data_IF_862421232163
#
_entry.id   IF_862421232163
#
_cell.length_a   1.000
_cell.length_b   1.000
_cell.length_c   1.000
_cell.angle_alpha   90.00
_cell.angle_beta   90.00
_cell.angle_gamma   90.00
#
_symmetry.space_group_name_H-M   'P 1'
#
loop_
_entity.id
_entity.type
_entity.pdbx_description
1 polymer ?
#
# COMPACT_ATOMS: atom_id res chain seq x y z
N UNK A 1 -27.72 19.22 8.57
CA UNK A 1 -28.63 17.95 9.96
C UNK A 1 -28.04 18.30 11.31
N UNK A 2 -29.03 19.07 12.33
CA UNK A 2 -28.68 19.01 14.05
C UNK A 2 -27.85 18.21 14.51
N UNK A 3 -26.41 18.41 15.02
CA UNK A 3 -25.96 17.90 15.29
C UNK A 3 -26.48 16.37 16.64
N UNK A 4 -26.78 15.18 16.53
CA UNK A 4 -26.99 14.49 17.48
C UNK A 4 -26.42 14.47 18.82
N UNK A 5 -27.12 14.70 19.71
CA UNK A 5 -26.40 14.67 21.12
C UNK A 5 -26.01 12.82 21.25
N UNK A 6 -24.56 13.38 21.49
CA UNK A 6 -24.17 11.62 21.78
C UNK A 6 -24.02 10.70 22.93
N UNK A 7 -25.83 10.82 23.88
CA UNK A 7 -25.84 10.35 24.78
C UNK A 7 -25.52 8.90 25.27
N UNK A 8 -24.34 7.95 24.42
CA UNK A 8 -23.75 7.50 25.17
C UNK A 8 -24.14 6.07 24.45
N UNK A 9 -25.65 6.13 23.58
CA UNK A 9 -26.60 4.78 23.60
C UNK A 9 -26.53 4.85 21.64
N UNK A 10 -25.42 4.86 21.23
CA UNK A 10 -25.28 4.52 19.73
C UNK A 10 -25.16 3.14 19.59
N UNK A 11 -26.26 2.39 19.73
CA UNK A 11 -26.08 0.59 19.42
C UNK A 11 -25.27 0.58 18.28
N UNK A 12 -24.40 -0.45 17.75
CA UNK A 12 -23.29 -1.59 17.48
C UNK A 12 -24.12 -1.08 15.66
N UNK A 13 -25.74 -1.47 15.75
CA UNK A 13 -25.72 -1.52 14.69
C UNK A 13 -26.48 0.12 13.54
N UNK A 14 -25.98 0.57 14.72
CA UNK A 14 -26.19 2.37 14.29
C UNK A 14 -24.88 3.07 14.23
N UNK A 15 -23.77 2.44 14.99
CA UNK A 15 -22.54 2.85 14.29
C UNK A 15 -21.97 2.07 13.03
N UNK A 16 -22.36 0.95 12.93
CA UNK A 16 -22.52 -0.35 11.41
C UNK A 16 -22.70 0.80 10.57
N UNK A 17 -24.57 0.97 10.34
CA UNK A 17 -24.56 1.68 9.02
C UNK A 17 -24.11 3.19 9.28
N UNK A 18 -23.54 3.79 10.08
CA UNK A 18 -23.03 5.18 9.78
C UNK A 18 -21.57 5.17 9.23
N UNK A 19 -20.81 3.60 9.52
CA UNK A 19 -19.82 3.42 8.78
C UNK A 19 -20.07 2.90 7.10
N UNK A 20 -20.94 2.25 7.22
CA UNK A 20 -21.23 1.63 5.79
C UNK A 20 -21.49 2.98 5.09
N UNK A 21 -22.29 3.82 5.17
CA UNK A 21 -22.91 5.17 5.06
C UNK A 21 -21.35 6.12 4.65
N UNK A 22 -20.51 6.19 5.44
CA UNK A 22 -19.80 7.20 5.18
C UNK A 22 -18.85 6.18 4.02
N UNK A 23 -18.81 5.14 4.30
CA UNK A 23 -18.08 4.31 3.05
C UNK A 23 -18.12 4.18 1.92
N UNK A 24 -20.20 4.44 1.90
CA UNK A 24 -21.17 4.27 0.46
C UNK A 24 -20.52 5.86 -0.24
N UNK A 25 -20.62 6.89 0.71
CA UNK A 25 -20.94 8.11 -0.25
C UNK A 25 -19.40 9.41 0.00
N UNK A 26 -18.38 8.32 0.64
CA UNK A 26 -16.32 8.99 0.26
C UNK A 26 -16.11 7.79 -0.77
N UNK A 27 -16.08 8.57 -1.99
CA UNK A 27 -15.38 7.74 -2.71
C UNK A 27 -13.73 7.08 -1.74
N UNK A 28 -13.07 8.15 -1.27
CA UNK A 28 -11.96 8.13 -0.12
C UNK A 28 -12.02 6.40 0.71
N UNK A 29 -13.63 7.01 0.88
CA UNK A 29 -13.56 5.80 1.99
C UNK A 29 -13.53 4.21 1.38
N UNK A 30 -13.98 4.62 0.14
CA UNK A 30 -14.10 2.57 -0.24
C UNK A 30 -13.04 2.88 -0.64
N UNK A 31 -11.57 3.26 -0.57
CA UNK A 31 -10.19 2.63 -0.35
C UNK A 31 -9.73 2.44 1.05
N UNK A 32 -10.32 3.11 2.24
CA UNK A 32 -10.10 2.74 3.27
C UNK A 32 -11.21 1.15 3.73
N UNK A 33 -10.17 0.32 3.36
CA UNK A 33 -10.43 -1.11 3.96
C UNK A 33 -10.33 -0.64 5.88
N UNK A 34 -10.89 -0.54 6.27
CA UNK A 34 -11.00 -1.02 7.87
C UNK A 34 -9.92 -2.09 8.29
N UNK A 35 -8.59 -1.97 8.22
CA UNK A 35 -7.53 -2.86 8.26
C UNK A 35 -6.91 -2.59 9.76
N UNK A 36 -7.77 -3.14 11.00
CA UNK A 36 -7.11 -3.72 12.39
C UNK A 36 -6.06 -4.97 11.68
N UNK A 37 -5.11 -4.31 11.10
CA UNK A 37 -3.84 -5.40 11.45
C UNK A 37 -3.28 -5.77 12.93
N UNK A 38 -3.37 -6.41 13.53
CA UNK A 38 -2.84 -6.45 15.18
C UNK A 38 -3.79 -6.49 16.41
N UNK A 39 -3.14 -5.93 17.56
CA UNK A 39 -4.02 -5.87 18.95
C UNK A 39 -4.87 -4.41 19.20
N UNK A 40 -5.74 -4.48 19.52
CA UNK A 40 -6.09 -3.01 20.12
C UNK A 40 -5.45 -3.03 21.69
N UNK A 41 -5.20 -1.78 21.81
CA UNK A 41 -4.66 -0.94 22.93
C UNK A 41 -5.27 -1.01 23.77
N UNK A 42 -4.99 -1.31 25.55
CA UNK A 42 -5.86 -1.19 25.97
C UNK A 42 -6.65 0.43 26.32
N UNK A 43 -7.84 0.10 26.53
CA UNK A 43 -8.74 1.14 26.43
C UNK A 43 -8.22 2.73 27.06
N UNK A 44 -7.40 2.81 28.25
CA UNK A 44 -7.26 4.18 28.53
C UNK A 44 -6.03 4.48 27.38
N UNK A 45 -5.62 4.24 26.37
CA UNK A 45 -4.92 4.74 25.33
C UNK A 45 -5.53 5.02 24.43
N UNK A 46 -6.64 5.03 23.88
CA UNK A 46 -6.78 5.20 22.38
C UNK A 46 -7.37 6.97 22.26
N UNK A 47 -6.52 7.56 22.23
CA UNK A 47 -6.85 9.35 21.49
C UNK A 47 -6.68 9.34 20.22
N UNK A 48 -7.07 10.68 19.79
CA UNK A 48 -7.29 10.93 18.61
C UNK A 48 -5.62 10.82 17.36
N UNK A 49 -5.00 10.56 18.30
CA UNK A 49 -3.78 10.08 17.35
C UNK A 49 -3.81 8.28 17.45
N UNK A 50 -3.68 7.67 18.31
CA UNK A 50 -3.96 6.45 18.64
C UNK A 50 -5.22 5.81 17.35
N UNK A 51 -6.48 6.31 17.19
CA UNK A 51 -7.32 6.27 16.42
C UNK A 51 -6.97 6.59 14.90
N UNK A 52 -6.20 7.37 14.28
CA UNK A 52 -5.24 7.76 13.45
C UNK A 52 -4.72 7.08 12.89
N UNK A 53 -3.63 6.55 13.62
CA UNK A 53 -2.33 5.64 13.35
C UNK A 53 -3.05 4.05 13.23
N UNK A 54 -4.34 3.50 13.79
CA UNK A 54 -5.07 2.61 14.11
C UNK A 54 -5.90 2.51 12.40
N UNK A 55 -6.71 3.25 12.40
CA UNK A 55 -7.45 3.35 10.99
C UNK A 55 -7.02 4.08 10.15
N UNK A 56 -5.93 4.73 9.83
CA UNK A 56 -5.09 5.75 9.17
C UNK A 56 -6.30 5.73 7.66
N UNK A 57 -6.06 7.34 7.54
CA UNK A 57 -7.14 8.33 7.02
C UNK A 57 -6.42 8.17 5.77
N UNK A 58 -7.05 7.41 4.95
CA UNK A 58 -6.55 7.11 3.25
C UNK A 58 -5.43 6.80 2.38
N UNK A 59 -4.37 6.32 3.25
CA UNK A 59 -3.04 6.20 2.63
C UNK A 59 -3.18 4.20 2.13
N UNK A 60 -4.21 4.24 1.59
CA UNK A 60 -3.76 2.51 1.52
C UNK A 60 -4.43 1.29 2.08
N UNK A 61 -4.77 0.09 1.29
CA UNK A 61 -4.92 -0.63 2.61
C UNK A 61 -3.59 -1.47 2.93
N UNK A 62 -3.60 -1.43 4.31
CA UNK A 62 -2.81 -2.00 5.09
C UNK A 62 -2.78 -3.42 4.58
N UNK A 63 -1.46 -4.01 4.58
CA UNK A 63 -0.95 -5.74 3.88
C UNK A 63 -0.78 -6.48 5.66
N UNK A 64 0.50 -5.53 5.95
CA UNK A 64 0.83 -6.62 7.56
C UNK A 64 1.37 -5.21 8.41
N UNK A 65 1.15 -5.23 9.59
CA UNK A 65 2.29 -4.90 10.81
C UNK A 65 3.47 -5.65 11.30
N UNK A 66 4.14 -5.06 11.59
CA UNK A 66 5.21 -5.99 12.58
C UNK A 66 5.84 -4.86 13.63
N UNK A 67 5.31 -4.89 15.17
CA UNK A 67 6.29 -4.65 16.04
C UNK A 67 7.68 -5.16 16.24
N UNK A 68 8.88 -3.92 16.01
CA UNK A 68 10.29 -4.30 15.78
C UNK A 68 10.73 -4.29 17.15
N UNK A 69 10.09 -3.81 17.80
CA UNK A 69 10.25 -3.65 19.65
C UNK A 69 10.66 -2.17 20.23
N UNK A 70 11.00 -1.77 20.95
CA UNK A 70 11.08 -0.10 21.31
C UNK A 70 12.39 0.13 20.85
N UNK A 71 12.37 1.25 20.28
CA UNK A 71 13.92 2.24 20.01
C UNK A 71 14.08 3.03 20.73
N UNK A 72 15.04 3.94 20.72
CA UNK A 72 15.69 5.40 21.88
C UNK A 72 14.27 5.74 22.46
N UNK A 73 13.90 6.11 23.54
CA UNK A 73 13.26 7.27 24.39
C UNK A 73 13.41 8.52 23.96
N UNK A 74 14.24 8.97 23.35
CA UNK A 74 14.85 10.50 22.93
C UNK A 74 14.40 11.02 22.35
N UNK A 75 12.59 11.49 22.61
CA UNK A 75 12.12 12.25 21.40
C UNK A 75 12.91 13.02 20.33
N UNK A 76 14.22 13.31 20.92
CA UNK A 76 14.89 14.30 19.65
C UNK A 76 16.19 13.28 19.41
N UNK A 77 16.11 12.38 19.76
CA UNK A 77 17.58 11.69 18.66
C UNK A 77 17.15 11.88 17.22
N UNK A 78 17.79 12.68 16.71
CA UNK A 78 18.13 12.60 15.06
C UNK A 78 18.19 10.89 14.32
N UNK A 79 19.10 10.37 15.27
CA UNK A 79 19.57 8.74 14.96
C UNK A 79 19.01 8.18 15.94
N UNK A 80 18.44 7.23 15.50
CA UNK A 80 18.37 5.85 16.55
C UNK A 80 18.63 4.81 15.52
N UNK A 81 20.00 4.31 16.14
CA UNK A 81 20.74 2.95 15.71
C UNK A 81 19.84 1.40 14.88
N UNK A 82 19.01 1.43 16.28
CA UNK A 82 17.75 0.22 16.13
C UNK A 82 17.24 0.67 14.33
N UNK A 83 16.05 2.04 14.27
CA UNK A 83 15.40 2.07 12.98
C UNK A 83 16.56 2.42 12.18
N UNK A 84 17.98 3.16 12.12
CA UNK A 84 18.53 2.61 10.98
C UNK A 84 18.83 1.25 10.36
N UNK A 85 19.58 0.37 11.45
CA UNK A 85 19.98 -0.49 10.55
C UNK A 85 18.62 -1.71 10.61
N UNK A 86 17.22 -1.08 10.80
CA UNK A 86 16.11 -2.11 10.25
C UNK A 86 15.84 -1.48 8.67
N UNK A 87 16.09 -0.10 8.64
CA UNK A 87 15.75 0.80 7.51
C UNK A 87 16.71 -0.13 6.42
N UNK A 88 18.30 -0.22 6.41
CA UNK A 88 18.79 -0.86 5.74
C UNK A 88 19.11 -2.01 5.67
N UNK A 89 18.49 -2.97 6.52
CA UNK A 89 18.23 -4.41 6.40
C UNK A 89 17.20 -4.62 5.42
N UNK A 90 16.43 -4.13 5.34
CA UNK A 90 14.76 -3.99 5.35
C UNK A 90 15.04 -3.51 3.71
N UNK A 91 15.77 -2.46 3.39
CA UNK A 91 16.93 -2.37 2.02
C UNK A 91 17.55 -3.31 1.67
N UNK A 92 18.35 -3.65 2.19
CA UNK A 92 19.32 -4.73 1.46
C UNK A 92 18.24 -6.15 1.44
N UNK A 93 17.41 -6.37 1.92
CA UNK A 93 15.94 -7.16 1.72
C UNK A 93 15.22 -7.19 0.19
N UNK A 94 15.09 -6.25 0.23
CA UNK A 94 14.52 -5.36 -0.97
C UNK A 94 15.53 -5.46 -2.26
N UNK A 95 16.78 -5.76 -2.58
CA UNK A 95 16.77 -5.78 -3.69
C UNK A 95 17.31 -7.44 -3.91
N UNK A 96 16.59 -8.49 -3.06
CA UNK A 96 16.14 -9.48 -3.91
C UNK A 96 15.47 -9.60 -5.08
N UNK A 97 14.56 -8.35 -4.87
CA UNK A 97 13.89 -8.35 -6.21
C UNK A 97 14.38 -7.77 -7.18
N UNK A 98 15.26 -6.86 -7.13
CA UNK A 98 15.99 -6.36 -8.52
C UNK A 98 16.40 -7.13 -9.48
N UNK A 99 16.52 -7.08 -10.83
CA UNK A 99 16.88 -8.14 -11.37
C UNK A 99 16.06 -9.21 -12.27
N UNK A 100 16.70 -10.27 -12.41
CA UNK A 100 16.05 -11.79 -12.66
C UNK A 100 15.51 -12.48 -11.73
N UNK A 101 13.94 -12.76 -11.85
CA UNK A 101 13.18 -13.18 -10.92
C UNK A 101 13.22 -14.51 -9.94
N UNK A 102 14.33 -14.99 -10.56
CA UNK A 102 14.40 -16.59 -10.06
C UNK A 102 15.22 -16.52 -8.78
N UNK A 103 14.01 -16.94 -7.48
CA UNK A 103 14.14 -16.91 -6.51
C UNK A 103 13.45 -16.46 -5.98
N UNK A 104 12.94 -15.10 -6.39
CA UNK A 104 11.99 -14.35 -5.16
C UNK A 104 10.59 -15.03 -5.17
N UNK A 105 10.35 -15.80 -6.16
CA UNK A 105 8.67 -16.56 -6.01
C UNK A 105 7.79 -15.88 -6.65
N UNK A 106 8.12 -14.45 -7.43
CA UNK A 106 7.31 -13.57 -8.23
C UNK A 106 7.11 -13.94 -9.51
N UNK A 107 6.35 -14.31 -9.82
CA UNK A 107 5.55 -14.23 -11.73
C UNK A 107 5.52 -13.15 -12.17
N UNK A 108 5.09 -12.30 -11.79
CA UNK A 108 5.07 -10.36 -11.97
C UNK A 108 6.87 -9.78 -11.71
N UNK A 109 7.18 -9.05 -12.98
CA UNK A 109 8.22 -8.59 -12.87
C UNK A 109 7.92 -6.81 -12.12
N UNK A 110 8.87 -6.88 -11.28
CA UNK A 110 9.08 -5.49 -9.95
C UNK A 110 10.11 -4.89 -10.78
N UNK A 111 9.71 -3.91 -10.06
CA UNK A 111 10.73 -2.16 -9.92
C UNK A 111 11.10 -2.05 -8.32
N UNK A 112 12.30 -2.27 -7.64
CA UNK A 112 12.29 -1.39 -6.54
C UNK A 112 13.11 -0.26 -6.56
N UNK A 113 11.72 0.47 -5.80
CA UNK A 113 12.20 2.31 -5.31
C UNK A 113 12.64 2.33 -4.02
N UNK A 114 12.96 3.57 -3.49
CA UNK A 114 12.81 4.53 -2.55
C UNK A 114 11.17 4.95 -2.06
N UNK A 115 10.50 4.90 -0.93
CA UNK A 115 9.55 5.17 -0.73
C UNK A 115 9.57 6.83 -0.93
N UNK A 116 8.21 7.23 -1.44
CA UNK A 116 8.15 8.79 -1.46
C UNK A 116 8.22 8.95 -0.15
N UNK A 117 8.91 10.44 -0.04
CA UNK A 117 8.53 11.21 1.29
C UNK A 117 7.89 11.62 2.01
N UNK A 118 7.02 11.55 3.14
CA UNK A 118 5.96 11.69 3.53
C UNK A 118 5.07 12.96 3.08
N UNK A 119 3.82 13.06 2.92
CA UNK A 119 3.44 14.76 2.73
C UNK A 119 2.94 14.84 4.77
N UNK A 120 3.36 16.12 4.70
CA UNK A 120 2.93 16.34 6.32
C UNK A 120 1.29 15.63 6.99
N UNK A 121 0.59 14.91 6.50
CA UNK A 121 -0.76 14.84 6.69
C UNK A 121 -0.29 13.15 6.93
N UNK A 122 0.22 12.50 6.38
CA UNK A 122 0.52 11.00 6.44
C UNK A 122 1.70 10.27 7.69
N UNK A 123 1.98 11.60 8.64
CA UNK A 123 2.69 11.29 9.37
C UNK A 123 2.39 11.46 11.18
N UNK A 124 1.28 11.69 11.21
CA UNK A 124 0.55 12.21 12.47
C UNK A 124 0.54 10.42 13.42
N UNK A 125 0.69 11.01 14.21
CA UNK A 125 1.55 9.35 15.10
C UNK A 125 3.08 9.19 14.95
N UNK A 126 3.77 9.31 13.83
CA UNK A 126 5.20 9.16 13.11
C UNK A 126 6.24 10.26 13.49
N UNK A 127 7.25 9.74 14.35
CA UNK A 127 8.30 10.48 14.67
C UNK A 127 9.28 10.62 13.31
N UNK A 128 9.69 9.22 12.56
CA UNK A 128 10.55 9.19 11.73
C UNK A 128 9.88 8.06 10.75
N UNK A 129 9.68 8.09 9.53
CA UNK A 129 9.92 7.10 8.22
C UNK A 129 10.91 7.10 7.43
N UNK A 130 11.11 5.91 7.03
CA UNK A 130 12.01 5.82 5.84
C UNK A 130 11.11 3.68 4.98
N UNK A 131 11.49 3.96 4.26
CA UNK A 131 10.53 2.82 3.05
C UNK A 131 11.62 2.44 1.65
N UNK A 132 10.76 1.35 1.44
CA UNK A 132 10.76 0.85 -0.27
C UNK A 132 9.68 0.31 -0.73
N UNK A 133 9.50 0.85 -1.60
CA UNK A 133 8.67 0.30 -2.95
C UNK A 133 8.92 -0.71 -4.23
N UNK A 134 7.85 -1.70 -3.67
CA UNK A 134 8.00 -2.87 -4.63
C UNK A 134 6.85 -2.75 -5.40
N UNK A 135 7.26 -2.06 -6.93
CA UNK A 135 6.23 -1.61 -8.01
C UNK A 135 6.37 -2.67 -8.92
N UNK A 136 4.88 -3.36 -9.14
CA UNK A 136 4.58 -4.13 -10.36
C UNK A 136 4.65 -3.61 -11.24
N UNK A 137 5.32 -4.47 -12.62
CA UNK A 137 5.22 -3.99 -13.84
C UNK A 137 4.76 -4.37 -14.70
N UNK A 138 3.86 -3.55 -15.61
CA UNK A 138 3.27 -4.47 -17.04
C UNK A 138 3.55 -5.46 -17.97
N UNK A 139 3.45 -6.91 -17.54
CA UNK A 139 4.21 -7.95 -18.70
C UNK A 139 2.91 -7.42 -20.12
N UNK A 140 3.60 -7.79 -21.21
CA UNK A 140 2.77 -7.45 -22.02
C UNK A 140 2.14 -8.19 -22.58
N UNK A 141 1.68 -9.57 -21.48
CA UNK A 141 0.37 -10.32 -21.75
C UNK A 141 -0.67 -9.76 -21.96
N UNK A 142 -0.89 -8.15 -21.34
CA UNK A 142 -2.35 -7.29 -21.41
C UNK A 142 -2.46 -6.93 -22.77
N UNK A 143 -1.47 -6.60 -23.06
CA UNK A 143 -1.90 -6.04 -24.83
C UNK A 143 -2.41 -7.15 -26.40
N UNK A 144 -2.51 -8.49 -25.66
CA UNK A 144 -2.71 -9.62 -26.25
C UNK A 144 -4.28 -9.81 -26.15
N UNK A 145 -4.85 -9.52 -24.43
CA UNK A 145 -6.27 -9.64 -24.82
C UNK A 145 -7.05 -8.55 -24.73
N UNK A 146 -6.99 -8.35 -26.79
CA UNK A 146 -8.52 -7.39 -27.16
C UNK A 146 -9.63 -7.33 -26.17
N UNK A 147 -9.92 -6.20 -25.78
CA UNK A 147 -11.69 -6.24 -25.00
C UNK A 147 -12.42 -6.95 -26.20
N UNK A 148 -13.52 -7.88 -26.38
CA UNK A 148 -14.81 -7.59 -27.05
C UNK A 148 -15.15 -6.38 -27.90
N UNK A 149 -14.49 -5.80 -27.61
CA UNK A 149 -15.04 -3.98 -28.32
C UNK A 149 -14.02 -3.78 -29.66
N UNK A 150 -13.09 -4.50 -29.03
CA UNK A 150 -11.40 -4.31 -29.49
C UNK A 150 -11.65 -5.33 -30.77
N UNK A 151 -11.73 -6.07 -30.38
CA UNK A 151 -11.86 -8.00 -31.55
C UNK A 151 -12.95 -7.28 -32.72
N UNK A 152 -14.17 -6.86 -32.23
CA UNK A 152 -15.03 -6.49 -32.65
C UNK A 152 -15.00 -5.37 -33.75
N UNK A 153 -14.05 -4.37 -33.62
CA UNK A 153 -13.32 -2.84 -34.22
C UNK A 153 -12.62 -3.32 -35.25
N UNK A 154 -11.68 -4.36 -35.05
CA UNK A 154 -10.67 -5.49 -35.94
C UNK A 154 -11.31 -6.28 -37.09
N UNK A 155 -12.72 -6.89 -36.39
CA UNK A 155 -12.97 -7.36 -37.14
C UNK A 155 -13.76 -6.71 -37.96
N UNK A 156 -13.93 -5.58 -37.83
CA UNK A 156 -15.10 -4.60 -39.34
C UNK A 156 -13.47 -4.00 -40.12
N UNK A 157 -12.71 -3.88 -39.65
CA UNK A 157 -12.00 -3.22 -40.57
C UNK A 157 -11.61 -4.29 -40.98
N UNK A 158 -11.47 -5.07 -41.04
CA UNK A 158 -11.10 -6.37 -41.88
C UNK A 158 -11.85 -6.96 -42.66
N UNK A 159 -13.35 -6.36 -42.33
CA UNK A 159 -14.15 -6.86 -43.63
C UNK A 159 -14.38 -5.55 -44.70
N UNK A 160 -13.65 -4.65 -44.10
CA UNK A 160 -14.20 -3.14 -45.29
C UNK A 160 -13.19 -3.29 -46.15
N UNK A 161 -12.80 -3.52 -47.26
CA UNK A 161 -11.55 -3.21 -48.11
C UNK A 161 -11.63 -2.06 -48.29
N UNK A 162 -10.56 -1.16 -48.29
CA UNK A 162 -10.69 0.32 -48.75
C UNK A 162 -9.05 0.97 -48.29
N UNK A 163 -8.68 0.96 -49.16
CA UNK A 163 -7.45 1.60 -49.45
C UNK A 163 -7.27 3.33 -49.01
N UNK A 164 -6.89 3.10 -47.72
CA UNK A 164 -6.94 4.36 -46.85
C UNK A 164 -5.72 4.59 -46.54
N UNK A 165 -4.59 5.72 -46.78
CA UNK A 165 -3.22 6.35 -45.91
C UNK A 165 -3.43 5.97 -44.40
N UNK A 166 -1.95 5.67 -44.58
CA UNK A 166 -1.48 5.32 -43.36
C UNK A 166 -1.71 7.10 -42.49
N UNK A 167 -1.77 7.38 -41.62
CA UNK A 167 -2.06 8.11 -40.48
C UNK A 167 -1.78 7.52 -39.57
N UNK A 168 -0.28 7.51 -39.19
CA UNK A 168 0.36 7.42 -37.96
C UNK A 168 -0.68 7.05 -36.65
N UNK A 169 -0.97 6.64 -36.09
CA UNK A 169 -1.30 7.11 -34.49
C UNK A 169 -0.28 7.55 -33.72
N UNK A 170 -1.33 8.53 -33.51
CA UNK A 170 -0.08 9.73 -32.44
C UNK A 170 -0.41 9.05 -31.20
N UNK A 171 0.57 8.26 -31.07
CA UNK A 171 1.04 7.68 -29.46
C UNK A 171 0.16 8.88 -28.58
N UNK A 172 -1.05 8.74 -28.02
CA UNK A 172 -1.72 9.36 -27.03
C UNK A 172 -0.53 8.55 -25.62
N UNK A 173 0.71 9.38 -25.69
CA UNK A 173 1.02 9.66 -24.12
C UNK A 173 0.65 9.01 -23.35
N UNK A 174 -0.54 7.89 -23.15
CA UNK A 174 -1.37 7.61 -22.02
C UNK A 174 -0.19 7.80 -20.75
N UNK A 175 -0.44 8.14 -19.26
CA UNK A 175 0.46 8.07 -18.43
C UNK A 175 0.44 6.63 -18.05
N UNK A 176 1.72 6.18 -17.89
CA UNK A 176 1.74 4.57 -17.55
C UNK A 176 1.00 4.15 -16.78
N UNK A 177 0.28 2.66 -17.20
CA UNK A 177 -0.97 2.25 -16.37
C UNK A 177 -0.35 2.07 -14.68
N UNK A 178 -0.77 2.21 -13.73
CA UNK A 178 -0.79 1.84 -12.66
C UNK A 178 -0.75 0.68 -12.22
N UNK A 179 0.06 -0.25 -12.09
CA UNK A 179 0.03 -1.77 -12.10
C UNK A 179 -0.05 -2.22 -10.84
N UNK A 180 0.20 -1.23 -9.45
CA UNK A 180 -0.35 -1.61 -8.22
C UNK A 180 1.83 -2.04 -7.41
N UNK A 181 1.38 -2.54 -6.56
CA UNK A 181 2.98 -2.40 -5.89
C UNK A 181 2.83 -3.16 -3.96
N UNK A 182 3.70 -2.87 -3.77
CA UNK A 182 3.68 -3.24 -1.93
C UNK A 182 4.57 -2.07 -1.23
N UNK A 183 3.98 -1.02 -0.58
CA UNK A 183 5.33 0.13 -0.30
C UNK A 183 5.26 -0.76 0.94
N UNK A 184 7.04 -0.79 2.09
CA UNK A 184 7.14 -1.18 2.99
C UNK A 184 7.88 -0.31 3.72
N UNK A 185 7.49 0.12 4.83
CA UNK A 185 7.77 1.09 5.47
C UNK A 185 8.15 0.99 7.19
N UNK A 186 9.33 1.49 7.35
CA UNK A 186 9.95 1.52 8.40
C UNK A 186 9.40 2.73 9.38
N UNK A 187 8.97 2.97 10.53
CA UNK A 187 8.26 3.88 10.94
C UNK A 187 9.05 3.35 12.99
N UNK A 188 9.62 4.99 12.96
CA UNK A 188 9.66 5.17 14.96
C UNK A 188 8.17 5.73 15.04
N UNK A 189 7.67 5.08 16.13
CA UNK A 189 6.08 6.50 16.74
C UNK A 189 6.59 7.29 17.88
N UNK A 190 5.72 8.02 17.85
CA UNK A 190 5.83 9.26 18.71
C UNK A 190 5.98 8.81 20.18
N UNK A 191 5.57 7.42 20.35
CA UNK A 191 5.73 6.50 21.62
C UNK A 191 7.07 6.01 21.69
N UNK A 192 7.68 5.99 20.84
CA UNK A 192 8.74 5.51 20.34
C UNK A 192 9.58 3.75 19.94
N UNK A 193 8.04 3.43 19.75
CA UNK A 193 8.27 2.23 19.06
C UNK A 193 8.50 2.07 17.90
N UNK A 194 9.17 0.98 17.42
CA UNK A 194 9.51 1.15 16.03
C UNK A 194 8.61 -0.35 15.34
N UNK A 195 8.60 0.04 13.92
CA UNK A 195 7.43 -0.93 13.65
C UNK A 195 8.03 -0.79 12.03
N UNK A 196 7.29 -2.00 11.58
CA UNK A 196 7.04 -2.34 9.93
C UNK A 196 5.98 -2.47 9.79
N UNK A 197 5.86 -2.13 8.27
CA UNK A 197 4.17 -2.08 7.85
C UNK A 197 4.66 -2.28 6.28
N UNK A 198 3.55 -3.00 5.63
CA UNK A 198 3.27 -2.86 4.27
C UNK A 198 2.00 -2.58 3.80
N UNK A 199 2.19 -2.07 2.68
CA UNK A 199 0.96 -1.62 2.33
C UNK A 199 0.75 -1.53 0.31
N UNK A 200 -0.62 -1.71 0.01
CA UNK A 200 -0.21 -1.27 -1.28
C UNK A 200 -0.01 0.25 -1.77
N UNK A 201 0.53 0.31 -2.56
CA UNK A 201 0.88 1.56 -3.47
C UNK A 201 0.59 1.53 -5.17
N UNK A 202 0.99 2.54 -5.65
CA UNK A 202 0.94 2.79 -7.23
C UNK A 202 -0.58 1.88 -7.30
N UNK A 203 -1.59 2.68 -6.61
CA UNK A 203 -2.77 2.10 -6.94
C UNK A 203 -3.89 3.06 -7.67
N UNK A 204 -4.41 2.71 -8.50
CA UNK A 204 -5.35 4.04 -9.65
C UNK A 204 -6.98 2.86 -10.00
N UNK A 205 -7.48 3.69 -10.53
CA UNK A 205 -8.75 3.08 -10.52
C UNK A 205 -8.95 1.45 -11.28
N UNK A 206 -7.94 1.57 -12.86
CA UNK A 206 -8.10 0.13 -12.92
C UNK A 206 -6.98 -0.72 -12.51
N UNK A 207 -6.38 -0.49 -11.78
CA UNK A 207 -5.42 -1.04 -11.09
C UNK A 207 -5.92 -2.38 -10.31
N UNK A 208 -5.27 -3.28 -11.44
CA UNK A 208 -5.80 -4.76 -10.92
C UNK A 208 -4.74 -5.55 -10.17
N UNK A 209 -5.65 -5.81 -8.55
CA UNK A 209 -4.89 -5.92 -7.61
C UNK A 209 -3.56 -7.40 -7.85
N UNK A 210 -2.68 -7.94 -7.54
CA UNK A 210 -2.10 -8.59 -7.93
C UNK A 210 -1.62 -9.62 -6.47
N UNK A 211 -2.76 -10.19 -5.88
CA UNK A 211 -2.92 -10.59 -4.23
C UNK A 211 -1.76 -11.70 -4.40
N UNK A 212 -1.32 -12.55 -5.13
CA UNK A 212 -0.36 -13.90 -5.12
C UNK A 212 0.73 -12.90 -4.97
N UNK A 213 1.01 -12.13 -5.79
CA UNK A 213 2.49 -11.32 -5.59
C UNK A 213 2.77 -10.61 -4.07
N UNK A 214 1.26 -9.90 -3.90
CA UNK A 214 1.36 -9.33 -2.42
C UNK A 214 1.73 -10.28 -1.06
N UNK A 215 1.12 -11.24 -1.27
CA UNK A 215 1.28 -12.21 -0.04
C UNK A 215 2.81 -12.94 -0.40
N UNK A 216 3.10 -13.13 -1.50
CA UNK A 216 4.51 -14.12 -1.59
C UNK A 216 5.63 -13.01 -0.73
N UNK A 217 5.42 -11.19 -1.05
CA UNK A 217 6.39 -10.25 -0.40
C UNK A 217 6.13 -10.12 0.84
N UNK A 218 4.62 -10.28 1.39
CA UNK A 218 4.49 -10.09 2.86
C UNK A 218 4.90 -11.32 3.37
N UNK A 219 4.46 -12.51 3.08
CA UNK A 219 5.36 -13.72 4.00
C UNK A 219 7.06 -13.54 3.75
N UNK A 220 7.63 -13.61 2.48
CA UNK A 220 8.61 -13.37 3.16
C UNK A 220 9.45 -11.66 3.81
N UNK A 221 8.75 -10.97 3.80
CA UNK A 221 8.92 -9.70 4.75
C UNK A 221 8.49 -9.97 5.68
N UNK A 222 7.67 -10.72 6.37
CA UNK A 222 7.44 -11.22 7.67
C UNK A 222 8.91 -12.18 8.48
N UNK A 223 8.67 -13.21 7.36
CA UNK A 223 9.65 -14.27 8.01
C UNK A 223 11.42 -13.13 8.10
N UNK A 224 11.72 -12.05 7.02
CA UNK A 224 12.55 -11.33 7.40
C UNK A 224 12.78 -10.68 8.62
N UNK A 225 11.51 -10.00 8.78
CA UNK A 225 11.93 -9.06 10.17
C UNK A 225 11.17 -9.70 11.52
N UNK A 226 10.79 -10.76 11.18
CA UNK A 226 10.68 -12.06 12.46
C UNK A 226 12.06 -12.43 13.11
N UNK A 227 12.88 -12.82 12.08
CA UNK A 227 14.18 -13.05 12.05
C UNK A 227 15.12 -12.75 12.38
N UNK A 228 15.20 -11.23 11.95
CA UNK A 228 15.68 -9.87 12.56
C UNK A 228 15.56 -9.36 13.75
N UNK A 229 14.36 -9.52 14.65
CA UNK A 229 14.05 -9.06 15.72
C UNK A 229 14.49 -10.40 16.71
N UNK A 230 14.31 -11.61 16.74
CA UNK A 230 14.63 -12.50 17.02
C UNK A 230 16.34 -13.15 17.43
N UNK A 231 17.35 -12.42 16.13
CA UNK A 231 18.60 -12.69 16.68
C UNK A 231 19.16 -11.60 17.47
N UNK A 232 18.25 -10.49 18.34
CA UNK A 232 19.05 -9.41 19.00
C UNK A 232 18.19 -9.25 20.49
#
# INVERSE_FOLDING_TARGET
LPGDKLDGEIGVNAAANVLLQAMAYQPYARNSTLCAAGSMPADSALDAAAWNDMFLCLSGPELLRIEAGSGTDVKEALFDPKFEQLAEYVQGWSTQYEGDRKGTGLTTPVLVRRSRKPSASEIDGVAARQGIRILFQSTNTGDRYKSASEEKADEKERSGGGTTTRASPTKLVGKPSKEGGVEVLIEKTTGGTIRVRARRCNMGDKTIVKEMSEEVIVKNLKRAVTAWVEAR
#
